data_IF_738467331604
#
_entry.id   IF_738467331604
#
_cell.length_a   1.000
_cell.length_b   1.000
_cell.length_c   1.000
_cell.angle_alpha   90.00
_cell.angle_beta   90.00
_cell.angle_gamma   90.00
#
_symmetry.space_group_name_H-M   'P 1'
#
loop_
_entity.id
_entity.type
_entity.pdbx_description
1 polymer ?
#
# COMPACT_ATOMS: atom_id res chain seq x y z
N UNK A 1 3.40 6.30 -27.31
CA UNK A 1 4.00 7.82 -27.02
C UNK A 1 3.97 8.08 -25.32
N UNK A 2 5.01 7.99 -24.97
CA UNK A 2 5.28 8.47 -23.54
C UNK A 2 5.07 9.59 -22.93
N UNK A 3 4.04 9.84 -21.75
CA UNK A 3 3.17 10.87 -21.44
C UNK A 3 4.82 11.76 -20.45
N UNK A 4 4.52 13.41 -20.97
CA UNK A 4 5.61 13.91 -20.28
C UNK A 4 5.21 13.82 -18.72
N UNK A 5 6.12 14.38 -17.44
CA UNK A 5 5.69 14.44 -16.33
C UNK A 5 4.38 15.37 -16.15
N UNK A 6 4.52 16.14 -17.14
CA UNK A 6 3.30 17.60 -16.89
C UNK A 6 2.03 16.79 -17.02
N UNK A 7 1.93 15.65 -18.03
CA UNK A 7 0.62 15.15 -18.60
C UNK A 7 0.71 14.10 -17.14
N UNK A 8 1.31 13.49 -16.67
CA UNK A 8 1.28 12.46 -15.76
C UNK A 8 0.62 13.63 -14.10
N UNK A 9 1.59 14.87 -14.14
CA UNK A 9 0.69 15.38 -13.30
C UNK A 9 -0.89 15.80 -13.32
N UNK A 10 -1.29 16.14 -14.50
CA UNK A 10 -2.49 16.02 -15.06
C UNK A 10 -3.58 15.04 -14.81
N UNK A 11 -2.95 14.26 -15.23
CA UNK A 11 -3.59 12.60 -15.01
C UNK A 11 -3.88 12.29 -13.85
N UNK A 12 -2.88 12.26 -12.99
CA UNK A 12 -3.12 12.04 -11.12
C UNK A 12 -4.05 13.06 -10.45
N UNK A 13 -4.07 14.70 -11.00
CA UNK A 13 -5.01 15.23 -10.29
C UNK A 13 -6.13 15.41 -10.50
N UNK A 14 -6.74 14.77 -12.54
CA UNK A 14 -8.02 14.44 -12.67
C UNK A 14 -8.49 13.18 -12.29
N UNK A 15 -7.50 12.17 -11.43
CA UNK A 15 -8.22 11.53 -10.20
C UNK A 15 -8.11 11.72 -8.83
N UNK A 16 -8.11 12.68 -8.69
CA UNK A 16 -8.15 13.18 -7.31
C UNK A 16 -6.55 12.82 -6.45
N UNK A 17 -5.90 11.81 -6.97
CA UNK A 17 -4.68 11.63 -5.92
C UNK A 17 -4.29 12.62 -5.51
N UNK A 18 -3.65 12.34 -4.58
CA UNK A 18 -2.55 13.07 -3.79
C UNK A 18 -1.12 12.69 -4.05
N UNK A 19 -0.29 13.56 -4.51
CA UNK A 19 0.91 13.02 -4.84
C UNK A 19 2.44 14.69 -4.81
N UNK A 20 3.23 13.96 -4.90
CA UNK A 20 4.68 15.06 -4.64
C UNK A 20 5.57 14.56 -5.82
N UNK A 21 5.74 15.44 -6.39
CA UNK A 21 6.55 15.59 -7.67
C UNK A 21 7.98 15.77 -6.81
N UNK A 22 9.09 14.97 -7.08
CA UNK A 22 10.78 15.37 -6.63
C UNK A 22 11.26 15.33 -8.05
N UNK A 23 12.31 16.50 -8.48
CA UNK A 23 13.34 16.52 -9.63
C UNK A 23 14.28 15.72 -8.83
N UNK A 24 15.13 14.52 -9.70
CA UNK A 24 15.92 14.20 -8.94
C UNK A 24 17.52 15.30 -9.76
N UNK A 25 18.07 15.51 -9.00
CA UNK A 25 19.67 16.00 -9.09
C UNK A 25 20.68 15.75 -10.15
N UNK A 26 20.48 15.81 -11.13
CA UNK A 26 21.37 14.85 -12.22
C UNK A 26 21.14 13.97 -12.94
N UNK A 27 19.77 13.28 -13.03
CA UNK A 27 19.77 12.95 -13.89
C UNK A 27 18.04 13.45 -14.65
N UNK A 28 17.68 12.81 -15.78
CA UNK A 28 16.55 13.22 -16.33
C UNK A 28 15.75 12.03 -16.04
N UNK A 29 15.04 12.38 -14.91
CA UNK A 29 14.22 11.41 -14.39
C UNK A 29 13.18 12.01 -13.41
N UNK A 30 12.17 11.84 -13.31
CA UNK A 30 10.83 12.10 -12.82
C UNK A 30 10.72 11.79 -12.16
N UNK A 31 9.97 11.80 -10.74
CA UNK A 31 9.88 11.16 -9.35
C UNK A 31 8.84 11.57 -9.29
N UNK A 32 7.32 10.69 -8.85
CA UNK A 32 6.20 11.43 -7.79
C UNK A 32 5.95 10.64 -7.04
N UNK A 33 5.66 10.68 -5.65
CA UNK A 33 5.64 10.22 -4.64
C UNK A 33 4.08 10.15 -4.90
N UNK A 34 2.99 8.85 -4.99
CA UNK A 34 1.47 9.01 -4.66
C UNK A 34 1.14 8.24 -3.74
N UNK A 35 -0.12 9.09 -3.26
CA UNK A 35 -0.63 8.20 -2.01
C UNK A 35 -2.08 7.98 -2.51
N UNK A 36 -2.06 6.31 -3.00
CA UNK A 36 -3.28 5.80 -3.58
C UNK A 36 -4.21 4.99 -1.72
N UNK A 37 -5.63 5.95 -1.84
CA UNK A 37 -6.24 5.66 -1.25
C UNK A 37 -7.02 4.48 -0.70
N UNK A 38 -6.53 3.82 0.15
CA UNK A 38 -7.05 2.32 0.45
C UNK A 38 -8.19 2.05 1.78
N UNK A 39 -8.75 1.11 1.75
CA UNK A 39 -9.97 0.62 3.01
C UNK A 39 -8.74 0.16 4.19
N UNK A 40 -8.51 -1.16 3.76
CA UNK A 40 -7.61 -1.27 4.60
C UNK A 40 -6.51 -1.15 4.78
N UNK A 41 -5.66 -0.96 4.50
CA UNK A 41 -4.26 -0.17 4.36
C UNK A 41 -5.07 0.78 3.91
N UNK A 42 -5.03 2.23 4.96
CA UNK A 42 -5.53 3.58 4.82
C UNK A 42 -4.93 4.26 3.46
N UNK A 43 -3.17 4.16 3.38
CA UNK A 43 -2.89 4.63 2.31
C UNK A 43 -1.42 3.66 1.90
N UNK A 44 -1.25 3.61 0.99
CA UNK A 44 -0.62 3.56 -0.23
C UNK A 44 0.48 4.22 -1.19
N UNK A 45 1.63 4.33 -0.11
CA UNK A 45 2.50 5.42 -0.45
C UNK A 45 3.12 4.51 -2.08
N UNK A 46 3.05 5.15 -3.69
CA UNK A 46 3.29 4.32 -4.59
C UNK A 46 4.78 5.75 -4.97
N UNK A 47 6.00 5.21 -5.44
CA UNK A 47 6.93 5.96 -6.46
C UNK A 47 6.92 4.99 -7.60
N UNK A 48 6.28 6.30 -8.28
CA UNK A 48 6.92 6.47 -9.89
C UNK A 48 7.63 7.31 -10.42
N UNK A 49 8.69 6.46 -10.82
CA UNK A 49 10.24 7.01 -11.08
C UNK A 49 10.36 6.86 -13.52
N UNK A 50 10.20 8.34 -13.83
CA UNK A 50 9.81 8.25 -15.27
C UNK A 50 10.93 8.08 -15.73
N UNK A 51 11.48 7.67 -16.87
CA UNK A 51 13.02 7.59 -16.94
C UNK A 51 12.93 7.73 -18.99
N UNK A 52 14.12 7.62 -19.28
CA UNK A 52 14.51 7.93 -20.57
C UNK A 52 13.53 6.79 -21.71
N UNK A 53 13.53 5.80 -20.98
CA UNK A 53 13.15 4.56 -22.12
C UNK A 53 11.35 3.79 -21.64
N UNK A 54 10.89 4.24 -20.51
CA UNK A 54 9.67 3.78 -19.64
C UNK A 54 9.76 4.25 -18.39
N UNK A 55 8.90 4.02 -17.72
CA UNK A 55 8.70 4.04 -15.77
C UNK A 55 8.95 2.93 -15.21
N UNK A 56 9.17 2.51 -14.01
CA UNK A 56 9.41 1.84 -12.56
C UNK A 56 7.82 2.47 -11.93
N UNK A 57 7.69 1.64 -11.58
CA UNK A 57 6.66 1.41 -9.51
C UNK A 57 7.29 0.89 -8.62
N UNK A 58 6.99 1.70 -7.66
CA UNK A 58 7.43 1.07 -6.62
C UNK A 58 6.50 1.41 -4.89
N UNK A 59 5.61 0.06 -4.72
CA UNK A 59 4.88 0.70 -3.58
C UNK A 59 4.91 -0.34 -2.43
N UNK A 60 5.00 0.44 -1.31
CA UNK A 60 5.33 -0.03 -0.01
C UNK A 60 4.01 -0.37 1.02
N UNK A 61 4.12 -1.81 0.93
CA UNK A 61 3.54 -2.63 1.41
C UNK A 61 3.47 -2.88 3.29
N UNK A 62 4.79 -3.47 3.66
CA UNK A 62 4.17 -3.61 4.93
C UNK A 62 5.93 -3.69 4.84
N UNK A 63 6.00 -3.41 6.69
CA UNK A 63 7.68 -4.08 6.83
C UNK A 63 8.19 -5.10 6.91
N UNK A 64 9.10 -5.94 7.16
CA UNK A 64 9.31 -6.93 7.39
C UNK A 64 8.75 -7.89 8.12
N UNK A 65 8.13 -8.77 8.10
CA UNK A 65 7.05 -9.64 8.72
C UNK A 65 8.10 -10.09 9.95
N UNK A 66 7.58 -10.21 10.73
CA UNK A 66 7.69 -10.71 12.52
C UNK A 66 7.99 -12.48 12.46
N UNK A 67 7.16 -13.37 11.71
CA UNK A 67 7.62 -14.68 11.92
C UNK A 67 6.43 -14.92 10.72
N UNK A 68 6.86 -16.50 10.84
CA UNK A 68 6.25 -17.50 9.48
C UNK A 68 6.88 -16.57 8.12
N UNK A 69 7.85 -16.53 7.93
CA UNK A 69 8.30 -16.20 6.63
C UNK A 69 8.27 -16.89 5.65
N UNK A 70 8.17 -18.09 5.26
CA UNK A 70 7.70 -19.63 4.22
C UNK A 70 6.14 -19.40 3.92
N UNK A 71 5.43 -18.83 5.07
CA UNK A 71 3.63 -18.94 4.63
C UNK A 71 3.67 -17.44 3.99
N UNK A 72 4.11 -16.68 4.62
CA UNK A 72 4.20 -15.39 3.72
C UNK A 72 4.65 -15.26 2.47
N UNK A 73 5.61 -15.77 2.57
CA UNK A 73 7.02 -15.84 0.84
C UNK A 73 5.91 -16.84 0.09
N UNK A 74 5.43 -17.86 0.57
CA UNK A 74 4.55 -18.69 -0.35
C UNK A 74 3.24 -17.88 -1.12
N UNK A 75 2.75 -17.34 -0.11
CA UNK A 75 1.13 -16.51 -0.19
C UNK A 75 2.15 -15.34 -1.32
N UNK A 76 3.26 -14.63 -1.26
CA UNK A 76 3.55 -13.18 -2.16
C UNK A 76 3.98 -14.23 -3.33
N UNK A 77 4.36 -15.02 -3.15
CA UNK A 77 4.92 -15.85 -4.90
C UNK A 77 3.37 -16.34 -5.61
N UNK A 78 2.87 -16.81 -5.11
CA UNK A 78 1.50 -17.50 -5.54
C UNK A 78 0.62 -16.30 -6.06
N UNK A 79 0.97 -14.85 -4.91
CA UNK A 79 -0.03 -14.10 -5.39
C UNK A 79 0.37 -13.43 -6.82
N UNK A 80 1.99 -13.35 -7.26
CA UNK A 80 2.46 -12.79 -8.47
C UNK A 80 2.06 -13.26 -9.58
N UNK A 81 1.52 -15.00 -9.60
CA UNK A 81 0.84 -15.39 -10.73
C UNK A 81 -0.45 -14.27 -10.94
N UNK A 82 -1.42 -13.51 -10.38
CA UNK A 82 -2.20 -13.20 -11.04
C UNK A 82 -2.17 -11.64 -11.10
N UNK A 83 -1.06 -10.75 -10.96
CA UNK A 83 -0.91 -9.61 -10.79
C UNK A 83 -0.86 -9.06 -12.54
N UNK A 84 -0.62 -8.30 -12.86
CA UNK A 84 -0.53 -7.25 -13.75
C UNK A 84 0.36 -6.22 -13.39
N UNK A 85 1.62 -6.46 -14.21
CA UNK A 85 2.68 -5.02 -14.60
C UNK A 85 3.36 -4.87 -13.55
N UNK A 86 2.83 -5.62 -12.20
CA UNK A 86 3.67 -5.69 -10.35
C UNK A 86 3.91 -6.93 -10.04
N UNK A 87 4.86 -6.88 -9.31
CA UNK A 87 5.28 -8.33 -8.27
C UNK A 87 5.58 -8.08 -7.19
N UNK A 88 4.93 -8.41 -6.56
CA UNK A 88 5.88 -8.54 -4.94
C UNK A 88 7.08 -8.69 -4.70
N UNK A 89 8.44 -8.07 -3.88
CA UNK A 89 9.50 -8.02 -3.87
C UNK A 89 10.07 -7.92 -1.99
N UNK A 90 10.69 -8.23 -2.14
CA UNK A 90 11.79 -7.89 -0.62
C UNK A 90 12.75 -7.03 -0.77
N UNK A 91 12.87 -5.72 -0.23
CA UNK A 91 14.21 -4.87 -0.41
C UNK A 91 15.28 -5.75 0.76
N UNK A 92 16.20 -5.00 1.19
CA UNK A 92 17.39 -5.69 2.07
C UNK A 92 16.96 -5.87 3.24
N UNK A 93 16.41 -5.23 3.91
CA UNK A 93 15.69 -5.23 5.35
C UNK A 93 14.76 -6.19 5.21
N UNK A 94 14.15 -6.74 4.00
CA UNK A 94 12.84 -7.77 3.97
C UNK A 94 11.58 -7.26 4.05
N UNK A 95 11.57 -5.76 4.24
CA UNK A 95 10.21 -4.79 3.90
C UNK A 95 9.40 -4.88 2.44
N UNK A 96 8.22 -5.93 2.41
CA UNK A 96 7.56 -6.11 1.08
C UNK A 96 7.19 -5.18 0.55
N UNK A 97 7.46 -5.03 -0.94
CA UNK A 97 7.02 -3.83 -1.99
C UNK A 97 6.32 -4.83 -2.87
N UNK A 98 5.37 -3.96 -3.76
CA UNK A 98 5.24 -4.27 -5.24
C UNK A 98 6.43 -3.18 -5.65
N UNK A 99 6.38 -4.35 -7.00
CA UNK A 99 7.22 -3.93 -7.88
C UNK A 99 7.16 -3.63 -9.69
N UNK A 100 6.89 -2.56 -10.20
CA UNK A 100 6.74 -3.02 -11.28
C UNK A 100 7.42 -1.96 -12.82
N UNK A 101 7.70 -2.39 -14.21
CA UNK A 101 8.00 -1.74 -14.71
C UNK A 101 7.50 -1.66 -16.13
N UNK A 102 7.44 -0.49 -16.82
CA UNK A 102 6.92 -0.38 -18.37
C UNK A 102 7.52 0.21 -19.32
N UNK A 103 6.90 0.36 -20.15
CA UNK A 103 8.00 0.72 -21.41
C UNK A 103 7.36 2.29 -22.09
N UNK A 104 6.20 2.21 -21.74
CA UNK A 104 5.49 3.41 -22.23
C UNK A 104 4.46 3.93 -21.19
N UNK A 105 4.39 5.34 -20.72
CA UNK A 105 3.58 5.63 -19.62
C UNK A 105 2.40 6.24 -20.47
N UNK A 106 1.10 5.12 -20.45
CA UNK A 106 0.25 5.84 -21.00
C UNK A 106 -1.08 6.40 -19.57
N UNK A 107 -2.08 7.37 -19.76
CA UNK A 107 -3.19 7.23 -19.40
C UNK A 107 -3.87 6.11 -18.39
N UNK A 108 -3.97 5.14 -19.99
CA UNK A 108 -4.25 3.85 -19.63
C UNK A 108 -2.83 2.95 -18.87
N UNK A 109 -2.43 2.81 -19.30
CA UNK A 109 -1.05 2.26 -18.12
C UNK A 109 -0.82 2.52 -17.01
N UNK A 110 -0.58 4.03 -16.45
CA UNK A 110 -0.67 4.29 -15.40
C UNK A 110 -2.05 3.71 -14.30
N UNK A 111 -3.30 3.97 -15.30
CA UNK A 111 -4.64 3.90 -14.16
C UNK A 111 -4.41 2.25 -14.34
N UNK A 112 -4.33 1.45 -15.04
CA UNK A 112 -3.99 -0.15 -14.42
C UNK A 112 -2.74 -0.29 -13.65
N UNK A 113 -1.90 0.29 -14.12
CA UNK A 113 -0.59 -0.12 -12.62
C UNK A 113 -1.30 0.30 -11.43
N UNK A 114 -1.79 1.51 -11.65
CA UNK A 114 -2.16 2.35 -10.01
C UNK A 114 -2.86 1.06 -9.35
N UNK A 115 -4.23 0.64 -9.96
CA UNK A 115 -5.70 0.40 -9.55
C UNK A 115 -4.93 -1.00 -9.45
N UNK A 116 -3.67 -1.81 -9.79
CA UNK A 116 -3.43 -3.35 -9.48
C UNK A 116 -2.53 -2.92 -8.14
N UNK A 117 -1.36 -1.93 -8.21
CA UNK A 117 -0.94 -1.76 -7.06
C UNK A 117 -1.83 -1.46 -5.68
N UNK A 118 -2.73 -0.80 -5.64
CA UNK A 118 -4.31 -0.07 -4.97
C UNK A 118 -4.89 -1.84 -4.77
N UNK A 119 -5.64 -2.50 -5.47
CA UNK A 119 -5.72 -3.71 -5.20
C UNK A 119 -5.05 -4.89 -4.83
N UNK A 120 -4.35 -5.06 -5.12
CA UNK A 120 -3.02 -5.99 -3.88
C UNK A 120 -3.04 -5.50 -3.45
N UNK A 121 -2.10 -4.40 -2.61
CA UNK A 121 -1.76 -3.82 -1.60
C UNK A 121 -2.85 -3.46 -0.35
N UNK A 122 -4.00 -3.38 -0.98
CA UNK A 122 -5.00 -2.92 -0.03
C UNK A 122 -5.73 -4.43 0.39
N UNK A 123 -6.12 -5.14 -1.09
CA UNK A 123 -6.30 -6.49 -0.96
C UNK A 123 -5.78 -7.61 -0.33
N UNK A 124 -4.41 -7.93 -0.19
CA UNK A 124 -3.93 -8.50 0.56
C UNK A 124 -3.23 -8.15 2.10
N UNK A 125 -3.46 -7.00 2.16
CA UNK A 125 -3.17 -6.53 3.42
C UNK A 125 -3.19 -7.43 4.97
N UNK A 126 -4.72 -7.74 5.30
CA UNK A 126 -4.97 -8.14 6.18
C UNK A 126 -4.29 -10.03 6.35
N UNK A 127 -4.60 -10.23 4.88
CA UNK A 127 -3.84 -11.72 5.04
C UNK A 127 -2.35 -11.55 4.92
N UNK A 128 -1.32 -10.65 4.85
CA UNK A 128 -0.41 -10.57 5.27
C UNK A 128 0.10 -10.22 6.88
N UNK A 129 -0.70 -9.49 7.48
CA UNK A 129 -0.92 -9.05 8.81
C UNK A 129 -1.39 -10.95 9.60
N UNK A 130 -2.19 -11.33 9.33
CA UNK A 130 -2.40 -12.64 10.23
C UNK A 130 -1.38 -13.69 10.16
N UNK A 131 -0.81 -13.77 8.32
CA UNK A 131 0.13 -14.73 8.15
C UNK A 131 1.57 -14.40 8.90
N UNK A 132 1.80 -12.62 8.89
CA UNK A 132 3.54 -12.64 9.57
C UNK A 132 3.21 -11.71 10.60
N UNK A 133 2.31 -11.45 11.26
CA UNK A 133 2.07 -10.31 12.67
C UNK A 133 1.34 -10.72 13.56
N UNK A 134 0.80 -12.17 13.69
CA UNK A 134 -0.37 -13.10 14.42
C UNK A 134 -0.41 -12.69 15.87
N UNK A 135 1.20 -12.75 16.17
CA UNK A 135 1.82 -12.60 17.85
C UNK A 135 1.65 -11.15 18.17
N UNK A 136 2.16 -10.39 17.44
CA UNK A 136 2.20 -9.04 17.90
C UNK A 136 0.44 -8.51 17.49
N UNK A 137 -0.51 -8.69 16.68
CA UNK A 137 -1.85 -8.65 16.87
C UNK A 137 -2.56 -9.08 18.27
N UNK A 138 -2.14 -10.20 18.66
CA UNK A 138 -2.97 -11.27 19.86
C UNK A 138 -2.22 -10.01 21.32
N UNK A 139 -0.79 -9.38 21.39
CA UNK A 139 -0.40 -9.00 22.25
C UNK A 139 -0.68 -7.43 22.63
N UNK A 140 -1.06 -6.31 20.98
CA UNK A 140 -2.19 -5.21 20.80
C UNK A 140 -3.18 -5.57 21.48
N UNK A 141 -3.81 -6.51 21.11
CA UNK A 141 -5.29 -6.95 21.99
C UNK A 141 -5.78 -7.18 23.25
N UNK A 142 -4.77 -7.62 23.85
CA UNK A 142 -4.86 -7.97 25.21
C UNK A 142 -4.22 -6.67 25.47
N UNK A 143 -3.29 -5.94 25.46
CA UNK A 143 -2.89 -4.57 25.70
C UNK A 143 -4.63 -3.35 26.06
N UNK A 144 -4.98 -3.66 24.92
CA UNK A 144 -5.89 -2.82 24.56
C UNK A 144 -7.11 -3.19 25.44
N UNK A 145 -7.36 -4.06 25.32
CA UNK A 145 -8.44 -4.68 26.72
C UNK A 145 -8.05 -4.20 27.91
N UNK A 146 -6.75 -4.04 28.22
CA UNK A 146 -6.21 -4.28 29.64
C UNK A 146 -6.64 -2.38 29.67
N UNK A 147 -6.55 -1.67 28.85
CA UNK A 147 -6.62 -0.08 29.08
C UNK A 147 -8.11 0.36 28.27
N UNK A 148 -9.09 -0.27 28.16
CA UNK A 148 -10.19 0.17 27.48
C UNK A 148 -9.96 1.32 26.37
N UNK A 149 -8.66 0.25 25.51
CA UNK A 149 -8.19 1.07 24.21
C UNK A 149 -9.37 0.69 23.12
N UNK A 150 -9.57 1.55 22.14
CA UNK A 150 -10.67 0.69 20.80
C UNK A 150 -10.38 0.04 19.95
N UNK A 151 -10.94 -0.96 19.88
CA UNK A 151 -10.53 -2.25 19.28
C UNK A 151 -10.98 -2.08 17.56
N UNK A 152 -11.69 -1.10 16.95
CA UNK A 152 -12.13 -1.35 15.66
C UNK A 152 -10.77 -1.57 14.80
N UNK A 153 -9.58 -1.08 14.68
CA UNK A 153 -9.02 -2.04 13.50
C UNK A 153 -8.42 -3.13 13.92
N UNK A 154 -8.58 -3.77 14.96
CA UNK A 154 -8.13 -5.84 15.35
C UNK A 154 -9.84 -6.70 15.02
N UNK A 155 -10.68 -5.79 14.70
CA UNK A 155 -12.11 -6.09 14.14
C UNK A 155 -11.64 -7.13 13.33
N UNK A 156 -11.01 -6.88 11.96
CA UNK A 156 -11.01 -7.92 10.84
C UNK A 156 -10.39 -9.37 11.12
N UNK A 157 -9.66 -8.84 12.63
CA UNK A 157 -8.65 -9.87 12.92
C UNK A 157 -9.49 -10.95 14.43
N UNK A 158 -10.69 -10.30 14.52
CA UNK A 158 -11.76 -11.27 15.97
C UNK A 158 -11.96 -12.91 15.82
N UNK A 159 -11.41 -13.02 14.83
CA UNK A 159 -11.47 -14.64 14.68
C UNK A 159 -10.39 -15.60 14.91
N UNK A 160 -8.94 -14.48 14.79
CA UNK A 160 -7.67 -14.99 15.83
C UNK A 160 -7.84 -14.45 16.97
N UNK A 161 -8.49 -13.99 18.04
CA UNK A 161 -8.94 -13.08 18.64
C UNK A 161 -9.68 -13.55 20.10
N UNK A 162 -9.62 -14.42 20.89
CA UNK A 162 -10.28 -15.38 21.89
C UNK A 162 -10.59 -14.37 22.59
N UNK A 163 -12.27 -14.22 23.06
CA UNK A 163 -12.75 -13.03 23.89
C UNK A 163 -13.06 -11.75 23.19
N UNK A 164 -12.77 -11.75 22.22
CA UNK A 164 -12.87 -10.36 21.38
C UNK A 164 -14.42 -10.16 21.39
N UNK A 165 -14.84 -9.18 21.78
CA UNK A 165 -15.99 -8.20 22.21
C UNK A 165 -17.24 -8.60 21.21
N UNK A 166 -18.48 -9.30 21.27
CA UNK A 166 -19.72 -8.63 20.51
C UNK A 166 -20.57 -7.65 19.87
N UNK A 167 -19.77 -6.86 21.00
CA UNK A 167 -20.45 -5.23 20.64
C UNK A 167 -19.88 -4.36 19.60
N UNK A 168 -19.95 -3.70 18.92
CA UNK A 168 -19.46 -2.87 18.09
C UNK A 168 -18.20 -1.74 18.75
N UNK A 169 -16.66 -2.12 17.90
CA UNK A 169 -15.92 -1.17 18.50
C UNK A 169 -16.26 0.13 18.31
N UNK A 170 -15.78 1.12 19.32
CA UNK A 170 -15.77 2.43 19.02
C UNK A 170 -15.94 2.68 17.89
N UNK A 171 -16.70 3.89 17.55
CA UNK A 171 -16.57 4.29 16.08
C UNK A 171 -15.49 5.10 15.89
N UNK A 172 -15.05 5.01 14.46
CA UNK A 172 -13.64 5.72 14.02
C UNK A 172 -13.99 7.24 14.57
N UNK A 173 -12.86 8.19 15.21
CA UNK A 173 -12.86 9.35 14.96
C UNK A 173 -13.06 9.94 14.07
N UNK A 174 -13.81 11.11 14.18
CA UNK A 174 -14.30 11.80 12.70
C UNK A 174 -12.88 12.50 12.60
N UNK A 175 -12.84 12.15 11.00
CA UNK A 175 -11.93 13.00 10.09
C UNK A 175 -12.01 14.49 10.18
N UNK A 176 -10.84 15.22 10.64
CA UNK A 176 -10.77 16.33 10.22
C UNK A 176 -10.85 17.20 9.17
N UNK A 177 -11.43 18.00 8.58
CA UNK A 177 -11.44 18.54 6.88
C UNK A 177 -9.87 18.81 6.37
N UNK A 178 -9.67 18.36 5.13
CA UNK A 178 -8.69 18.72 4.44
C UNK A 178 -8.18 20.59 4.77
N UNK A 179 -7.56 20.62 5.38
CA UNK A 179 -6.70 22.21 4.82
C UNK A 179 -6.48 21.95 3.65
N UNK A 180 -7.21 22.75 2.69
CA UNK A 180 -6.77 23.15 1.08
C UNK A 180 -5.73 23.60 1.00
N UNK A 181 -4.76 23.35 -0.11
CA UNK A 181 -3.14 23.97 -0.06
C UNK A 181 -3.58 25.22 -0.63
N UNK A 182 -3.32 26.29 -0.15
CA UNK A 182 -3.04 27.46 -0.74
C UNK A 182 -1.94 27.84 -1.63
#
# INVERSE_FOLDING_TARGET
MTMTPEQVETALDDRELDFARREASGSDLAHFVIELPGVKKLKTTTLLTLGKHGARVEAFVCRHVDENFEGVYRYLLQRNRRLYGVSYTLDNAGDIYLTGRFAEVTEDELDRVLGQVLEAADGDFNTLLELGFSTAIRREFDWRMSRGEPLWNLKPFEHMLPGFPEFEPNPLPERKPRKKRA
#
